data_IF_079042302507
#
_entry.id   IF_079042302507
#
_cell.length_a   1.000
_cell.length_b   1.000
_cell.length_c   1.000
_cell.angle_alpha   90.00
_cell.angle_beta   90.00
_cell.angle_gamma   90.00
#
_symmetry.space_group_name_H-M   'P 1'
#
loop_
_entity.id
_entity.type
_entity.pdbx_description
1 polymer ?
#
# COMPACT_ATOMS: atom_id res chain seq x y z
N UNK A 1 -6.30 -6.76 -0.57
CA UNK A 1 -6.35 -7.87 -0.18
C UNK A 1 -5.87 -7.62 1.13
N UNK A 2 -6.12 -7.39 2.65
CA UNK A 2 -5.54 -6.77 3.94
C UNK A 2 -4.34 -7.79 4.27
N UNK A 3 -3.11 -6.85 5.09
CA UNK A 3 -2.32 -7.91 5.39
C UNK A 3 -2.21 -9.09 6.13
N UNK A 4 -3.46 -8.63 7.12
CA UNK A 4 -3.99 -9.90 7.87
C UNK A 4 -4.20 -11.22 7.44
N UNK A 5 -5.54 -11.06 6.44
CA UNK A 5 -5.78 -12.23 5.48
C UNK A 5 -5.39 -12.80 4.91
N UNK A 6 -3.75 -12.15 3.74
CA UNK A 6 -2.76 -12.81 3.18
C UNK A 6 -1.95 -13.11 4.34
N UNK A 7 -1.99 -13.06 5.43
CA UNK A 7 -0.97 -13.72 6.40
C UNK A 7 -1.46 -15.19 6.38
N UNK A 8 -2.96 -15.00 7.23
CA UNK A 8 -3.58 -16.06 7.56
C UNK A 8 -4.30 -17.06 6.60
N UNK A 9 -3.84 -17.01 5.53
CA UNK A 9 -3.92 -17.62 4.48
C UNK A 9 -3.12 -17.30 3.15
N UNK A 10 -1.83 -17.74 3.35
CA UNK A 10 -0.36 -17.31 2.20
C UNK A 10 -0.61 -18.38 1.11
N UNK A 11 -1.23 -19.50 1.61
CA UNK A 11 -1.03 -20.11 0.04
C UNK A 11 -2.11 -20.13 -0.72
N UNK A 12 -3.53 -19.97 -0.38
CA UNK A 12 -4.35 -19.27 -1.14
C UNK A 12 -4.07 -17.79 -1.64
N UNK A 13 -3.57 -16.95 -0.95
CA UNK A 13 -3.59 -15.47 -1.38
C UNK A 13 -2.11 -15.69 -2.68
N UNK A 14 -1.31 -16.23 -2.39
CA UNK A 14 -0.27 -16.73 -3.28
C UNK A 14 -0.68 -17.23 -4.64
N UNK A 15 -1.72 -18.29 -4.73
CA UNK A 15 -2.18 -18.65 -6.12
C UNK A 15 -3.21 -18.48 -6.43
N UNK A 16 -3.91 -16.83 -5.69
CA UNK A 16 -4.80 -15.94 -6.32
C UNK A 16 -4.03 -15.00 -6.97
N UNK A 17 -3.02 -14.35 -6.81
CA UNK A 17 -2.15 -13.51 -7.18
C UNK A 17 -1.53 -14.09 -8.64
N UNK A 18 -1.34 -14.90 -8.20
CA UNK A 18 -0.81 -15.75 -9.79
C UNK A 18 -1.81 -15.78 -10.63
N UNK A 19 -3.08 -16.26 -10.35
CA UNK A 19 -4.05 -16.24 -11.59
C UNK A 19 -4.69 -14.74 -12.01
N UNK A 20 -4.79 -14.00 -11.09
CA UNK A 20 -4.74 -12.45 -11.20
C UNK A 20 -4.02 -12.03 -13.03
N UNK A 21 -2.27 -12.07 -12.05
CA UNK A 21 -1.32 -11.60 -13.13
C UNK A 21 -1.48 -12.35 -14.38
N UNK A 22 -1.72 -13.70 -14.36
CA UNK A 22 -2.04 -14.63 -15.65
C UNK A 22 -3.05 -13.44 -16.12
N UNK A 23 -4.13 -13.58 -15.69
CA UNK A 23 -5.17 -12.53 -16.62
C UNK A 23 -5.08 -10.64 -16.51
N UNK A 24 -3.67 -10.37 -16.54
CA UNK A 24 -3.29 -8.93 -16.83
C UNK A 24 -4.27 -8.17 -15.45
N UNK A 25 -4.84 -8.26 -14.79
CA UNK A 25 -5.17 -7.51 -13.24
C UNK A 25 -3.74 -7.38 -12.11
N UNK A 26 -4.05 -6.20 -11.88
CA UNK A 26 -2.83 -6.01 -11.28
C UNK A 26 -3.71 -5.90 -9.33
N UNK A 27 -2.46 -6.16 -8.24
CA UNK A 27 -3.16 -6.73 -7.19
C UNK A 27 -2.93 -5.89 -6.26
N UNK A 28 -3.31 -5.37 -4.98
CA UNK A 28 -2.65 -4.63 -3.92
C UNK A 28 -3.00 -5.08 -2.63
N UNK A 29 -2.33 -5.35 -1.72
CA UNK A 29 -2.20 -5.46 -0.21
C UNK A 29 -2.60 -3.93 0.46
N UNK A 30 -3.30 -3.93 1.25
CA UNK A 30 -4.18 -3.14 2.06
C UNK A 30 -3.30 -3.12 3.60
N UNK A 31 -3.39 -2.21 4.08
CA UNK A 31 -2.71 -1.95 5.38
C UNK A 31 -1.23 -2.39 5.75
N UNK A 32 -0.25 -2.40 4.87
CA UNK A 32 1.20 -2.31 4.61
C UNK A 32 1.67 -2.12 6.22
N UNK A 33 2.63 -2.36 6.87
CA UNK A 33 3.46 -2.22 7.30
C UNK A 33 2.52 -2.13 8.87
N UNK A 34 1.51 -2.29 9.15
CA UNK A 34 0.51 -2.22 10.32
C UNK A 34 1.01 -4.24 11.54
N UNK A 35 1.52 -4.62 10.06
CA UNK A 35 1.53 -6.38 10.85
C UNK A 35 3.18 -6.69 11.28
N UNK A 36 3.55 -8.21 11.54
CA UNK A 36 4.56 -8.28 12.21
C UNK A 36 5.61 -8.88 10.52
N UNK A 37 4.56 -9.47 9.38
CA UNK A 37 4.46 -10.28 8.39
C UNK A 37 5.15 -9.64 6.75
N UNK A 38 4.93 -8.50 7.46
CA UNK A 38 5.06 -7.56 5.89
C UNK A 38 5.92 -7.79 5.08
N UNK A 39 6.98 -8.10 5.28
CA UNK A 39 8.40 -8.34 4.16
C UNK A 39 8.26 -9.32 3.92
N UNK A 40 7.61 -11.05 4.24
CA UNK A 40 7.50 -12.11 4.28
C UNK A 40 6.43 -12.07 3.16
N UNK A 41 5.39 -11.49 2.85
CA UNK A 41 4.62 -11.13 2.32
C UNK A 41 4.82 -10.59 0.84
N UNK A 42 6.04 -9.20 0.80
CA UNK A 42 5.91 -9.02 -0.90
C UNK A 42 7.11 -10.12 -1.60
N UNK A 43 7.70 -11.25 -0.91
CA UNK A 43 8.77 -12.63 -1.32
C UNK A 43 7.09 -13.67 -2.12
N UNK A 44 6.55 -13.43 -1.08
CA UNK A 44 5.52 -14.68 -1.44
C UNK A 44 4.54 -14.55 -2.47
N UNK A 45 4.36 -13.01 -2.16
CA UNK A 45 2.79 -12.92 -3.11
C UNK A 45 2.71 -12.18 -4.39
N UNK A 46 2.51 -12.31 -5.71
CA UNK A 46 2.77 -11.71 -6.50
C UNK A 46 1.90 -10.35 -6.20
N UNK A 47 2.23 -9.36 -5.87
CA UNK A 47 2.18 -8.03 -5.42
C UNK A 47 2.26 -6.89 -7.22
N UNK A 48 1.73 -5.86 -7.27
CA UNK A 48 1.79 -4.88 -7.82
C UNK A 48 1.70 -3.44 -7.39
N UNK A 49 0.90 -3.56 -5.96
CA UNK A 49 0.80 -2.44 -4.83
C UNK A 49 0.74 -3.32 -3.37
N UNK A 50 1.36 -2.20 -2.70
CA UNK A 50 1.29 -1.91 -1.39
C UNK A 50 1.09 -1.05 -1.12
N UNK A 51 -0.29 -1.15 0.23
CA UNK A 51 -1.21 0.48 0.73
C UNK A 51 -0.30 0.59 2.21
N UNK A 52 0.12 1.17 1.97
CA UNK A 52 0.86 1.61 3.71
C UNK A 52 -0.66 2.32 4.63
N UNK A 53 -0.25 1.48 5.97
CA UNK A 53 -1.32 1.93 6.85
C UNK A 53 -1.59 3.12 7.19
N UNK A 54 -2.93 3.57 7.07
CA UNK A 54 -3.12 4.71 7.49
C UNK A 54 -3.18 5.11 9.01
N UNK A 55 -3.18 4.41 9.86
CA UNK A 55 -2.51 4.70 11.58
C UNK A 55 -1.11 5.26 11.33
N UNK A 56 -0.53 4.42 10.58
CA UNK A 56 1.19 4.89 10.31
C UNK A 56 1.27 6.21 9.68
N UNK A 57 0.22 6.20 8.39
CA UNK A 57 0.29 7.50 7.84
C UNK A 57 0.24 9.27 8.22
N UNK A 58 -0.74 8.99 9.27
CA UNK A 58 -1.40 9.85 10.09
C UNK A 58 -0.44 10.80 11.21
N UNK A 59 0.41 9.42 11.53
CA UNK A 59 1.88 10.08 12.73
C UNK A 59 3.01 10.32 11.81
N UNK A 60 3.22 9.94 11.10
CA UNK A 60 4.64 10.10 10.03
C UNK A 60 4.80 11.09 10.09
N UNK A 61 3.83 12.46 10.09
CA UNK A 61 4.59 13.89 9.83
C UNK A 61 5.45 14.37 11.14
N UNK A 62 5.49 13.50 12.50
CA UNK A 62 6.04 14.25 13.21
C UNK A 62 6.87 13.56 13.83
N UNK A 63 7.28 11.94 13.58
CA UNK A 63 7.56 10.90 14.10
C UNK A 63 9.12 10.29 12.80
N UNK A 64 10.01 10.93 13.85
CA UNK A 64 11.16 10.49 12.86
C UNK A 64 11.93 9.02 12.63
N UNK A 65 11.43 8.52 13.99
CA UNK A 65 11.74 6.76 14.00
C UNK A 65 10.71 6.48 12.75
N UNK A 66 9.48 6.50 12.84
CA UNK A 66 8.81 6.35 12.20
C UNK A 66 8.77 6.84 10.52
N UNK A 67 9.08 7.71 9.89
CA UNK A 67 9.95 7.96 9.09
C UNK A 67 10.70 6.81 8.68
N UNK A 68 12.17 6.28 9.46
CA UNK A 68 12.80 5.72 8.92
C UNK A 68 12.04 4.30 8.73
N UNK A 69 11.65 3.95 9.33
CA UNK A 69 10.71 2.53 9.46
C UNK A 69 9.82 2.37 8.00
N UNK A 70 9.29 3.54 7.25
CA UNK A 70 8.29 4.21 6.22
C UNK A 70 9.80 3.87 5.13
N UNK A 71 10.35 4.43 5.25
CA UNK A 71 11.57 4.37 4.06
C UNK A 71 11.82 2.91 4.00
N UNK A 72 12.43 2.32 5.09
CA UNK A 72 12.77 0.64 5.09
C UNK A 72 11.75 -0.03 4.21
N UNK A 73 10.46 -0.26 4.61
CA UNK A 73 9.16 -0.93 4.00
C UNK A 73 8.85 -0.28 2.50
N UNK A 74 9.19 0.89 1.95
CA UNK A 74 9.38 1.49 1.21
C UNK A 74 10.41 0.94 -0.28
N UNK A 75 11.21 1.05 0.49
CA UNK A 75 12.49 0.30 -0.56
C UNK A 75 12.64 -1.30 -0.18
N UNK A 76 11.88 -1.74 0.48
CA UNK A 76 11.76 -3.56 0.55
C UNK A 76 11.01 -3.48 -0.70
N UNK A 77 9.53 -2.75 -0.70
CA UNK A 77 8.64 -2.82 -2.09
C UNK A 77 9.35 -2.52 -2.99
N UNK A 78 10.29 -1.71 -3.27
CA UNK A 78 10.66 -1.36 -4.54
C UNK A 78 12.03 -2.53 -5.13
N UNK A 79 12.85 -3.24 -4.17
CA UNK A 79 13.36 -4.60 -4.27
C UNK A 79 12.54 -5.39 -5.21
N UNK A 80 11.32 -5.34 -4.83
CA UNK A 80 10.51 -6.93 -5.31
C UNK A 80 9.34 -6.08 -7.09
N UNK A 81 9.92 -4.98 -7.05
CA UNK A 81 9.28 -4.15 -7.93
C UNK A 81 7.31 -3.71 -7.81
N UNK A 82 7.59 -3.19 -6.78
CA UNK A 82 6.16 -2.95 -5.93
C UNK A 82 6.00 -2.03 -5.39
N UNK A 83 4.97 -1.32 -6.37
CA UNK A 83 4.94 0.37 -6.22
C UNK A 83 4.48 0.43 -4.61
N UNK A 84 3.97 1.47 -3.78
CA UNK A 84 3.91 2.26 -2.26
C UNK A 84 2.45 2.86 -3.03
N UNK A 85 1.82 2.76 -1.56
CA UNK A 85 1.01 4.07 -1.96
C UNK A 85 0.51 4.47 -0.28
N UNK A 86 0.68 5.81 -0.22
CA UNK A 86 0.27 6.06 1.41
C UNK A 86 -1.21 6.78 1.00
N UNK A 87 -1.74 5.88 2.28
CA UNK A 87 -3.43 6.03 2.78
C UNK A 87 -3.27 7.35 3.40
N UNK A 88 -5.23 7.70 3.84
CA UNK A 88 -5.57 8.83 4.49
C UNK A 88 -4.73 9.96 4.85
N UNK A 89 -3.75 10.42 3.50
CA UNK A 89 -3.57 11.57 3.44
C UNK A 89 -4.00 12.83 3.93
N UNK A 90 -4.25 13.38 5.42
CA UNK A 90 -5.01 14.71 5.64
C UNK A 90 -4.98 16.01 5.34
N UNK A 91 -3.21 15.87 4.89
CA UNK A 91 -3.06 17.30 5.24
C UNK A 91 -1.24 17.79 4.07
N UNK A 92 -1.01 18.17 4.02
CA UNK A 92 0.19 18.67 2.99
C UNK A 92 1.11 18.37 3.66
N UNK A 93 1.43 18.37 5.24
CA UNK A 93 3.03 18.11 5.68
C UNK A 93 3.13 16.73 5.65
N UNK A 94 2.30 15.37 5.93
CA UNK A 94 1.67 14.70 5.44
C UNK A 94 2.58 13.81 4.36
N UNK A 95 1.92 14.36 3.18
CA UNK A 95 2.22 14.49 1.84
C UNK A 95 3.53 14.95 1.56
N UNK A 96 4.26 16.07 2.09
CA UNK A 96 5.62 15.89 1.85
C UNK A 96 6.64 15.22 2.73
N UNK A 97 6.36 14.41 3.54
CA UNK A 97 6.88 13.47 4.00
C UNK A 97 7.16 12.23 3.37
N UNK A 98 5.39 11.84 2.92
CA UNK A 98 5.54 10.84 2.04
C UNK A 98 6.57 10.60 1.21
N UNK A 99 6.62 11.88 -0.14
CA UNK A 99 7.28 11.83 -0.92
C UNK A 99 8.70 11.48 -0.71
N UNK A 100 9.47 12.64 0.49
CA UNK A 100 10.76 11.90 1.09
C UNK A 100 11.00 11.23 1.52
N UNK A 101 10.07 10.13 2.41
CA UNK A 101 10.62 8.46 2.29
C UNK A 101 10.54 7.86 1.18
N UNK A 102 9.90 8.01 -0.01
CA UNK A 102 9.85 7.68 -1.29
C UNK A 102 8.44 7.01 -1.70
N UNK A 103 7.43 7.21 -0.96
CA UNK A 103 6.05 7.08 -1.61
C UNK A 103 5.67 7.23 -2.78
N UNK A 104 4.99 6.36 -3.90
CA UNK A 104 5.18 5.98 -5.22
C UNK A 104 3.69 7.26 -5.38
N UNK A 105 2.64 6.89 -4.35
CA UNK A 105 1.12 7.11 -4.63
C UNK A 105 0.51 7.86 -3.28
N UNK A 106 -0.30 8.21 -3.38
CA UNK A 106 -0.87 9.04 -2.45
C UNK A 106 -2.47 8.74 -2.89
N UNK A 107 -3.51 8.61 -1.34
CA UNK A 107 -4.64 8.50 -1.60
C UNK A 107 -4.79 9.00 0.16
N UNK A 108 -5.73 10.24 0.14
CA UNK A 108 -6.43 10.34 1.35
C UNK A 108 -7.41 12.09 1.26
N UNK A 109 -7.99 12.51 2.02
CA UNK A 109 -9.03 13.24 2.03
C UNK A 109 -8.61 15.09 1.40
N UNK A 110 -7.68 14.88 1.46
CA UNK A 110 -6.59 16.03 1.43
C UNK A 110 -6.49 15.95 -0.60
N UNK A 111 -6.60 14.78 -0.93
CA UNK A 111 -6.58 14.84 -2.56
C UNK A 111 -7.76 14.77 -2.97
N UNK A 112 -8.70 13.82 -2.56
CA UNK A 112 -9.65 14.11 -2.93
C UNK A 112 -10.68 13.31 -1.80
N UNK A 113 -11.68 13.74 -1.25
CA UNK A 113 -12.61 12.88 -0.65
C UNK A 113 -13.44 11.82 -1.63
N UNK A 114 -13.81 10.79 -0.88
CA UNK A 114 -14.89 9.52 -2.03
C UNK A 114 -15.98 10.34 -2.01
N UNK A 115 -15.93 9.82 -3.66
CA UNK A 115 -17.37 10.63 -4.37
C UNK A 115 -18.34 9.32 -4.67
N UNK A 116 -19.19 9.74 -5.08
CA UNK A 116 -20.19 8.84 -5.76
C UNK A 116 -19.89 8.52 -7.11
N UNK A 117 -19.17 7.93 -7.64
CA UNK A 117 -19.06 7.71 -8.99
C UNK A 117 -20.06 6.67 -9.67
N UNK A 118 -20.93 7.36 -10.68
CA UNK A 118 -21.84 6.77 -11.14
C UNK A 118 -21.25 6.35 -12.32
N UNK A 119 -20.57 5.37 -12.99
CA UNK A 119 -20.14 4.88 -14.09
C UNK A 119 -21.19 5.10 -15.23
N UNK A 120 -20.99 5.65 -16.22
CA UNK A 120 -22.06 5.69 -17.59
C UNK A 120 -21.72 4.93 -18.22
N UNK A 121 -21.99 3.49 -18.43
CA UNK A 121 -22.01 3.07 -19.67
C UNK A 121 -22.04 3.63 -20.66
N UNK A 122 -20.78 3.59 -21.45
CA UNK A 122 -20.76 4.14 -22.72
C UNK A 122 -21.37 2.90 -23.85
N UNK A 123 -22.24 3.33 -24.42
CA UNK A 123 -23.01 2.47 -24.95
C UNK A 123 -21.96 2.05 -26.49
#
# INVERSE_FOLDING_TARGET
MTEESATSHLPQVKALGAALRQRSFRFALEGFGSGRASSGLLEAVPLDFVKIDGTIVQSLARDEPLQQRVRALVEAARKHDIQTIGERVEDANTMAVLWQVGVEYIQGYFINEPEQVVLRAER
#
